data_IF_844701797783
#
_entry.id   IF_844701797783
#
_cell.length_a   1.000
_cell.length_b   1.000
_cell.length_c   1.000
_cell.angle_alpha   90.00
_cell.angle_beta   90.00
_cell.angle_gamma   90.00
#
_symmetry.space_group_name_H-M   'P 1'
#
loop_
_entity.id
_entity.type
_entity.pdbx_description
1 polymer ?
#
# COMPACT_ATOMS: atom_id res chain seq x y z
N UNK A 1 -34.09 -0.76 -34.25
CA UNK A 1 -33.79 -0.81 -32.75
C UNK A 1 -32.69 -0.01 -33.36
N UNK A 2 -32.06 1.28 -33.47
CA UNK A 2 -31.10 2.20 -33.59
C UNK A 2 -31.61 3.35 -32.64
N UNK A 3 -32.89 3.47 -32.35
CA UNK A 3 -33.02 4.93 -32.37
C UNK A 3 -32.63 5.36 -30.68
N UNK A 4 -32.84 4.20 -30.26
CA UNK A 4 -32.14 4.64 -28.33
C UNK A 4 -30.69 4.80 -27.91
N UNK A 5 -29.91 4.71 -28.76
CA UNK A 5 -28.45 5.03 -28.86
C UNK A 5 -28.32 6.16 -29.04
N UNK A 6 -28.71 6.98 -30.26
CA UNK A 6 -28.68 8.40 -31.07
C UNK A 6 -29.28 9.53 -29.61
N UNK A 7 -30.03 8.95 -28.67
CA UNK A 7 -31.11 9.92 -28.20
C UNK A 7 -30.03 10.06 -26.33
N UNK A 8 -29.65 8.75 -26.17
CA UNK A 8 -28.48 8.53 -25.02
C UNK A 8 -27.29 9.49 -25.30
N UNK A 9 -26.69 9.75 -26.91
CA UNK A 9 -25.38 10.46 -26.89
C UNK A 9 -25.83 11.82 -26.70
N UNK A 10 -26.94 12.09 -27.13
CA UNK A 10 -27.35 13.71 -27.47
C UNK A 10 -27.63 14.19 -26.23
N UNK A 11 -28.45 13.50 -25.08
CA UNK A 11 -28.60 13.71 -23.80
C UNK A 11 -27.61 13.89 -23.29
N UNK A 12 -26.30 13.19 -23.63
CA UNK A 12 -25.05 12.92 -22.55
C UNK A 12 -24.37 14.49 -23.10
N UNK A 13 -24.21 15.03 -24.23
CA UNK A 13 -23.56 16.12 -24.87
C UNK A 13 -24.24 17.33 -24.56
N UNK A 14 -25.83 17.39 -24.29
CA UNK A 14 -26.41 18.36 -23.63
C UNK A 14 -26.04 18.98 -22.10
N UNK A 15 -26.43 17.98 -21.46
CA UNK A 15 -25.28 17.76 -19.69
C UNK A 15 -24.10 18.54 -19.52
N UNK A 16 -23.29 17.31 -20.56
CA UNK A 16 -21.61 18.21 -20.61
C UNK A 16 -21.82 19.16 -21.09
N UNK A 17 -22.23 19.91 -21.51
CA UNK A 17 -22.53 21.62 -22.34
C UNK A 17 -23.60 22.59 -21.22
N UNK A 18 -24.75 22.02 -20.52
CA UNK A 18 -25.24 22.41 -19.38
C UNK A 18 -24.08 22.65 -18.31
N UNK A 19 -23.09 21.72 -17.78
CA UNK A 19 -21.99 21.71 -16.69
C UNK A 19 -20.91 22.93 -16.90
N UNK A 20 -20.87 22.46 -18.34
CA UNK A 20 -20.02 24.03 -18.80
C UNK A 20 -19.85 25.44 -18.56
N UNK A 21 -21.10 25.77 -18.69
CA UNK A 21 -22.29 26.98 -18.64
C UNK A 21 -22.45 27.79 -17.04
N UNK A 22 -22.07 26.67 -15.88
CA UNK A 22 -22.71 26.82 -14.08
C UNK A 22 -21.50 27.63 -13.50
N UNK A 23 -20.42 27.92 -14.24
CA UNK A 23 -19.30 28.80 -13.86
C UNK A 23 -19.47 30.07 -13.87
N UNK A 24 -20.34 30.63 -14.10
CA UNK A 24 -20.82 32.22 -14.23
C UNK A 24 -22.04 32.78 -13.61
N UNK A 25 -21.53 33.02 -12.05
CA UNK A 25 -23.00 34.06 -11.58
C UNK A 25 -22.16 34.75 -10.41
N UNK A 26 -22.11 35.85 -10.44
CA UNK A 26 -21.40 37.13 -9.99
C UNK A 26 -20.88 37.01 -8.25
N UNK A 27 -19.62 37.57 -8.30
CA UNK A 27 -18.87 37.61 -6.90
C UNK A 27 -19.27 38.82 -5.52
N UNK A 28 -19.83 37.72 -4.66
CA UNK A 28 -19.70 39.10 -3.00
C UNK A 28 -18.62 38.27 -2.33
N UNK A 29 -17.72 38.90 -2.14
CA UNK A 29 -16.69 39.23 -0.73
C UNK A 29 -16.56 37.50 0.09
N UNK A 30 -15.55 37.48 -0.10
CA UNK A 30 -14.42 36.92 1.25
C UNK A 30 -13.56 36.10 1.19
N UNK A 31 -12.01 35.80 1.63
CA UNK A 31 -10.96 36.12 0.99
C UNK A 31 -10.33 34.45 1.64
N UNK A 32 -10.67 32.92 0.99
CA UNK A 32 -10.15 31.50 1.27
C UNK A 32 -9.23 31.42 0.51
N UNK A 33 -8.09 31.01 1.03
CA UNK A 33 -6.97 30.53 -0.12
C UNK A 33 -7.19 29.14 -0.47
N UNK A 34 -7.74 29.07 -1.74
CA UNK A 34 -7.72 27.85 -2.92
C UNK A 34 -6.66 27.94 -3.46
N UNK A 35 -5.35 26.75 -2.97
CA UNK A 35 -4.18 26.12 -3.85
C UNK A 35 -4.74 25.90 -5.27
N UNK A 36 -4.83 26.65 -6.10
CA UNK A 36 -5.11 26.87 -7.65
C UNK A 36 -3.37 24.83 -8.24
N UNK A 37 -4.42 24.52 -8.40
CA UNK A 37 -3.99 23.13 -9.18
C UNK A 37 -3.39 24.01 -10.58
N UNK A 38 -2.41 24.26 -10.47
CA UNK A 38 -1.69 24.40 -11.87
C UNK A 38 -1.85 23.24 -12.71
N UNK A 39 -2.50 23.91 -13.28
CA UNK A 39 -3.47 22.73 -14.94
C UNK A 39 -2.30 23.45 -15.74
N UNK A 40 -1.24 22.80 -16.48
CA UNK A 40 -0.72 23.61 -17.60
C UNK A 40 -1.56 22.97 -19.21
N UNK A 41 -1.87 24.34 -19.25
CA UNK A 41 -2.44 24.14 -20.97
C UNK A 41 -1.52 24.23 -22.25
N UNK A 42 -1.14 22.58 -22.28
CA UNK A 42 -0.65 22.18 -23.33
C UNK A 42 -1.81 22.08 -24.55
N UNK A 43 -1.07 22.85 -25.94
CA UNK A 43 -1.73 22.23 -27.39
C UNK A 43 -2.03 20.49 -27.49
N UNK A 44 -3.58 20.18 -27.92
CA UNK A 44 -3.41 18.51 -27.80
C UNK A 44 -2.78 18.22 -28.72
N UNK A 45 -1.89 18.25 -29.16
CA UNK A 45 -0.44 17.51 -30.05
C UNK A 45 0.82 17.48 -28.70
N UNK A 46 1.36 18.69 -28.16
CA UNK A 46 1.60 18.19 -27.02
C UNK A 46 1.42 17.50 -26.23
N UNK A 47 0.13 17.78 -25.75
CA UNK A 47 -0.56 16.60 -24.76
C UNK A 47 -0.23 14.87 -25.15
N UNK A 48 -0.56 14.57 -26.06
CA UNK A 48 -0.71 13.30 -27.19
C UNK A 48 0.81 13.05 -27.50
N UNK A 49 2.22 14.11 -27.20
CA UNK A 49 3.26 13.33 -27.51
C UNK A 49 3.96 13.33 -26.45
N UNK A 50 3.70 13.90 -24.96
CA UNK A 50 3.83 14.02 -23.38
C UNK A 50 3.27 12.29 -22.66
N UNK A 51 2.24 12.26 -23.17
CA UNK A 51 1.23 11.19 -22.46
C UNK A 51 1.88 10.06 -23.32
N UNK A 52 2.48 9.87 -24.40
CA UNK A 52 3.27 8.87 -25.43
C UNK A 52 4.69 8.17 -24.82
N UNK A 53 5.17 9.94 -24.56
CA UNK A 53 6.40 9.64 -23.77
C UNK A 53 6.34 9.07 -22.41
N UNK A 54 5.66 9.52 -21.73
CA UNK A 54 5.05 9.30 -20.13
C UNK A 54 4.60 7.66 -20.33
N UNK A 55 3.81 7.05 -21.60
CA UNK A 55 3.15 5.75 -21.21
C UNK A 55 4.77 5.11 -21.55
N UNK A 56 5.70 5.62 -22.80
CA UNK A 56 6.73 4.67 -23.67
C UNK A 56 7.84 4.19 -21.90
N UNK A 57 7.70 5.40 -21.05
CA UNK A 57 8.25 5.16 -20.06
C UNK A 57 8.10 4.19 -18.54
N UNK A 58 6.68 4.62 -18.51
CA UNK A 58 6.06 3.57 -17.81
C UNK A 58 5.88 1.73 -18.28
N UNK A 59 5.99 1.69 -19.34
CA UNK A 59 5.79 0.46 -20.06
C UNK A 59 7.53 -0.29 -19.60
N UNK A 60 8.27 0.53 -19.79
CA UNK A 60 9.80 0.30 -18.94
C UNK A 60 9.70 -0.28 -18.38
N UNK A 61 9.07 0.47 -17.07
CA UNK A 61 9.50 0.19 -15.43
C UNK A 61 8.39 -1.27 -15.34
N UNK A 62 8.17 -1.94 -16.10
CA UNK A 62 7.11 -2.69 -16.15
C UNK A 62 7.71 -4.30 -15.34
N UNK A 63 7.13 -4.88 -14.39
CA UNK A 63 8.24 -5.91 -13.69
C UNK A 63 7.34 -6.85 -14.54
N UNK A 64 8.75 -7.77 -14.64
CA UNK A 64 8.52 -9.31 -15.46
C UNK A 64 8.02 -10.23 -14.40
N UNK A 65 7.55 -11.12 -15.05
CA UNK A 65 6.62 -12.68 -14.59
C UNK A 65 7.73 -13.93 -14.40
N UNK A 66 7.75 -14.01 -13.74
CA UNK A 66 9.08 -15.56 -13.85
C UNK A 66 8.14 -16.68 -13.47
N UNK A 67 7.10 -16.65 -12.93
CA UNK A 67 5.66 -17.80 -12.35
C UNK A 67 6.21 -18.38 -11.16
N UNK A 68 7.01 -17.57 -10.23
CA UNK A 68 7.43 -17.90 -8.70
C UNK A 68 5.77 -17.71 -8.12
N UNK A 69 6.27 -19.09 -7.22
CA UNK A 69 5.12 -19.20 -5.87
C UNK A 69 5.01 -17.69 -5.45
N UNK A 70 6.22 -16.99 -4.94
CA UNK A 70 5.96 -16.10 -4.27
C UNK A 70 5.51 -14.42 -5.13
N UNK A 71 5.40 -14.65 -6.56
CA UNK A 71 4.26 -13.85 -7.33
C UNK A 71 2.81 -14.20 -7.07
N UNK A 72 2.13 -13.17 -7.43
CA UNK A 72 0.77 -12.96 -7.67
C UNK A 72 0.00 -12.41 -9.28
N UNK A 73 -0.04 -13.89 -9.80
CA UNK A 73 -0.31 -13.59 -11.62
C UNK A 73 -1.45 -12.89 -11.15
N UNK A 74 -2.44 -12.33 -10.59
CA UNK A 74 -3.82 -11.94 -10.91
C UNK A 74 -2.62 -10.52 -10.79
N UNK A 75 -2.31 -9.98 -9.46
CA UNK A 75 -2.08 -8.41 -9.30
C UNK A 75 -1.07 -8.15 -10.59
N UNK A 76 -0.07 -9.18 -10.49
CA UNK A 76 1.17 -8.72 -12.06
C UNK A 76 0.15 -8.61 -13.16
N UNK A 77 -0.65 -9.06 -13.45
CA UNK A 77 -1.92 -8.77 -14.74
C UNK A 77 -2.28 -7.72 -14.78
N UNK A 78 -2.87 -7.33 -13.66
CA UNK A 78 -3.83 -5.99 -13.68
C UNK A 78 -3.08 -5.09 -13.48
N UNK A 79 -1.62 -4.89 -12.86
CA UNK A 79 -0.63 -3.72 -13.11
C UNK A 79 -0.47 -3.77 -14.38
N UNK A 80 -0.42 -4.79 -15.08
CA UNK A 80 0.25 -4.99 -17.11
C UNK A 80 -1.03 -4.27 -17.88
N UNK A 81 -2.10 -4.41 -16.77
CA UNK A 81 -3.26 -4.16 -18.00
C UNK A 81 -3.31 -2.30 -18.01
N UNK A 82 -3.38 -2.07 -16.60
CA UNK A 82 -3.37 -0.44 -16.17
C UNK A 82 -2.17 0.62 -16.87
N UNK A 83 -0.99 -0.19 -17.05
CA UNK A 83 -0.09 0.74 -17.84
C UNK A 83 -0.44 0.22 -19.51
N UNK A 84 -0.58 -0.92 -19.79
CA UNK A 84 -1.21 -1.00 -21.13
C UNK A 84 -2.26 0.06 -21.41
N UNK A 85 -3.49 0.05 -20.50
CA UNK A 85 -4.27 0.96 -21.32
C UNK A 85 -3.74 2.11 -20.95
N UNK A 86 -3.47 2.99 -19.83
CA UNK A 86 -3.00 4.20 -20.11
C UNK A 86 -1.97 4.30 -21.58
N UNK A 87 -1.01 3.48 -21.90
CA UNK A 87 -0.25 3.79 -22.80
C UNK A 87 -0.77 3.57 -24.05
N UNK A 88 -2.61 3.39 -23.93
CA UNK A 88 -3.34 3.07 -25.36
C UNK A 88 -2.71 2.08 -25.94
N UNK A 89 -2.52 0.71 -26.03
CA UNK A 89 -1.57 -0.24 -26.11
C UNK A 89 -3.47 -0.98 -26.84
N UNK A 90 -2.99 -1.02 -27.92
CA UNK A 90 -4.37 -1.65 -28.45
C UNK A 90 -4.69 -3.31 -28.29
N UNK A 91 -5.33 -3.97 -27.79
CA UNK A 91 -5.58 -5.56 -27.35
C UNK A 91 -4.84 -6.52 -28.00
N UNK A 92 -4.62 -6.06 -30.08
CA UNK A 92 -3.73 -6.98 -30.70
C UNK A 92 -2.46 -6.86 -30.59
N UNK A 93 -1.83 -5.68 -29.93
CA UNK A 93 -0.46 -5.22 -29.47
C UNK A 93 -0.21 -6.27 -28.49
N UNK A 94 -1.22 -5.98 -27.14
CA UNK A 94 -1.01 -6.25 -25.84
C UNK A 94 -0.31 -7.99 -25.47
N UNK A 95 -1.31 -8.79 -26.51
CA UNK A 95 -0.52 -10.31 -26.55
C UNK A 95 0.82 -9.85 -27.29
N UNK A 96 1.16 -9.77 -28.55
CA UNK A 96 2.30 -9.53 -29.29
C UNK A 96 3.68 -8.60 -28.23
N UNK A 97 3.23 -7.58 -27.37
CA UNK A 97 4.28 -7.43 -26.32
C UNK A 97 4.27 -7.88 -25.17
N UNK A 98 3.44 -8.73 -24.39
CA UNK A 98 3.67 -9.46 -23.14
C UNK A 98 4.34 -10.68 -23.30
N UNK A 99 4.98 -11.43 -24.46
CA UNK A 99 5.82 -12.34 -24.20
C UNK A 99 7.59 -11.46 -23.55
N UNK A 100 8.05 -10.11 -24.03
CA UNK A 100 9.30 -9.65 -23.31
C UNK A 100 8.83 -9.22 -21.79
N UNK A 101 7.32 -9.74 -21.00
CA UNK A 101 7.25 -9.42 -19.70
C UNK A 101 7.23 -10.66 -19.46
N UNK A 102 7.45 -11.53 -19.56
CA UNK A 102 7.57 -13.14 -19.37
C UNK A 102 9.26 -13.70 -19.32
N UNK A 103 9.51 -14.36 -18.00
CA UNK A 103 10.88 -14.89 -17.78
C UNK A 103 10.48 -16.28 -17.28
N UNK A 104 11.71 -17.12 -17.04
CA UNK A 104 11.70 -17.96 -16.74
C UNK A 104 10.78 -19.25 -16.94
N UNK A 105 10.24 -19.65 -15.59
CA UNK A 105 8.78 -20.62 -15.80
C UNK A 105 7.63 -20.36 -16.61
N UNK A 106 7.18 -19.14 -16.58
CA UNK A 106 6.12 -18.61 -17.08
C UNK A 106 6.51 -18.16 -18.69
N UNK A 107 7.65 -17.86 -19.64
CA UNK A 107 8.16 -17.71 -20.40
C UNK A 107 8.07 -19.22 -21.33
N UNK A 108 8.84 -20.27 -20.59
CA UNK A 108 8.41 -21.36 -21.19
C UNK A 108 7.34 -22.06 -21.57
N UNK A 109 6.06 -22.11 -20.67
CA UNK A 109 4.93 -21.80 -20.08
C UNK A 109 4.09 -20.95 -21.48
N UNK A 110 4.39 -20.03 -21.72
CA UNK A 110 3.52 -19.31 -22.93
C UNK A 110 3.90 -19.93 -24.01
N UNK A 111 5.70 -20.28 -24.32
CA UNK A 111 6.00 -20.61 -25.89
C UNK A 111 4.84 -21.96 -25.99
N UNK A 112 4.60 -23.15 -25.08
CA UNK A 112 4.68 -24.24 -25.17
C UNK A 112 2.95 -24.48 -25.64
N UNK A 113 1.92 -22.85 -24.73
CA UNK A 113 0.86 -22.75 -25.16
C UNK A 113 0.50 -21.69 -26.36
N UNK A 114 1.69 -21.17 -26.77
CA UNK A 114 1.23 -20.16 -27.79
C UNK A 114 0.18 -20.25 -28.93
N UNK A 115 0.02 -21.62 -29.51
CA UNK A 115 -0.73 -21.76 -30.06
C UNK A 115 -2.44 -21.75 -29.72
N UNK A 116 -2.47 -22.52 -28.48
CA UNK A 116 -3.69 -22.38 -27.72
C UNK A 116 -4.46 -20.94 -27.16
N UNK A 117 -3.64 -19.82 -27.17
CA UNK A 117 -3.85 -18.42 -27.12
C UNK A 117 -3.29 -17.58 -28.41
N UNK A 118 -4.61 -17.27 -28.83
CA UNK A 118 -5.02 -16.47 -30.13
C UNK A 118 -4.67 -14.75 -29.85
N UNK A 119 -5.34 -14.21 -28.55
CA UNK A 119 -5.36 -13.01 -28.22
C UNK A 119 -5.50 -13.11 -26.71
N UNK A 120 -5.53 -11.55 -26.53
CA UNK A 120 -5.18 -10.93 -25.12
C UNK A 120 -6.08 -11.90 -24.61
N UNK A 121 -7.26 -11.82 -24.48
CA UNK A 121 -8.69 -12.19 -23.83
C UNK A 121 -8.32 -13.63 -23.59
N UNK A 122 -8.12 -14.53 -23.92
CA UNK A 122 -7.07 -16.20 -23.96
C UNK A 122 -5.88 -16.02 -23.38
N UNK A 123 -4.97 -15.05 -23.28
CA UNK A 123 -3.96 -15.20 -22.99
C UNK A 123 -4.20 -15.24 -21.27
N UNK A 124 -5.22 -14.08 -20.84
CA UNK A 124 -5.34 -13.84 -19.23
C UNK A 124 -5.99 -15.14 -18.88
N UNK A 125 -6.84 -15.51 -19.43
CA UNK A 125 -7.49 -16.77 -18.79
C UNK A 125 -6.46 -17.92 -18.40
N UNK A 126 -5.29 -18.15 -19.68
CA UNK A 126 -4.60 -19.10 -19.49
C UNK A 126 -4.13 -18.88 -18.43
N UNK A 127 -3.18 -17.58 -18.05
CA UNK A 127 -1.82 -17.58 -17.61
C UNK A 127 -2.57 -17.69 -15.77
N UNK A 128 -3.57 -17.00 -16.04
CA UNK A 128 -4.21 -17.17 -14.54
C UNK A 128 -4.26 -18.79 -14.06
N UNK A 129 -5.01 -19.30 -15.26
CA UNK A 129 -5.43 -20.62 -14.95
C UNK A 129 -4.08 -21.67 -14.64
N UNK A 130 -2.74 -21.18 -15.22
CA UNK A 130 -1.02 -21.57 -15.09
C UNK A 130 -0.71 -21.83 -13.67
N UNK A 131 -1.29 -20.56 -13.08
CA UNK A 131 -0.32 -19.79 -12.11
C UNK A 131 -1.32 -18.95 -11.08
N UNK A 132 -2.51 -19.53 -10.89
CA UNK A 132 -3.00 -18.91 -9.32
C UNK A 132 -3.21 -20.36 -8.76
N UNK A 133 -2.71 -19.97 -7.68
CA UNK A 133 -2.45 -21.23 -6.23
C UNK A 133 -4.06 -21.84 -6.19
N UNK A 134 -3.62 -22.95 -5.85
CA UNK A 134 -5.12 -23.99 -5.04
C UNK A 134 -5.27 -22.83 -4.06
N UNK A 135 -6.20 -22.88 -4.39
CA UNK A 135 -7.13 -23.21 -3.00
C UNK A 135 -6.55 -23.06 -1.78
N UNK A 136 -6.09 -24.26 -1.28
CA UNK A 136 -4.93 -25.05 -0.36
C UNK A 136 -3.76 -24.22 0.02
N UNK A 137 -3.07 -24.02 -1.41
CA UNK A 137 -1.71 -23.33 -0.97
C UNK A 137 -2.02 -21.75 -0.85
N UNK A 138 -3.42 -20.80 -0.83
CA UNK A 138 -3.61 -19.73 -0.77
C UNK A 138 -4.28 -19.38 0.35
N UNK A 139 -5.08 -20.55 1.27
CA UNK A 139 -4.79 -20.88 2.52
C UNK A 139 -3.79 -20.96 2.88
N UNK A 140 -3.09 -21.40 3.20
CA UNK A 140 -1.90 -21.59 3.86
C UNK A 140 -1.03 -20.51 3.62
N UNK A 141 -0.72 -20.03 2.52
CA UNK A 141 -0.07 -18.50 2.49
C UNK A 141 -0.14 -17.22 3.58
N UNK A 142 -2.21 -17.57 3.50
CA UNK A 142 -2.56 -16.42 3.49
C UNK A 142 -2.75 -17.04 5.47
N UNK A 143 -2.39 -17.60 5.82
CA UNK A 143 -2.36 -18.20 7.70
C UNK A 143 -1.23 -18.24 7.73
N UNK A 144 0.16 -18.42 7.16
CA UNK A 144 1.96 -18.35 7.66
C UNK A 144 2.17 -16.82 7.80
N UNK A 145 1.67 -15.94 6.55
CA UNK A 145 1.87 -14.38 6.77
C UNK A 145 1.59 -13.75 8.18
N UNK A 146 3.13 -13.32 8.64
CA UNK A 146 3.25 -12.79 9.93
C UNK A 146 3.93 -11.20 9.47
N UNK A 147 3.66 -10.28 10.22
CA UNK A 147 4.44 -9.01 10.20
C UNK A 147 5.67 -9.32 10.48
N UNK A 148 6.97 -9.15 9.28
CA UNK A 148 8.04 -9.15 9.58
C UNK A 148 8.60 -7.71 10.34
N UNK A 149 10.30 -8.51 10.96
CA UNK A 149 10.63 -7.39 11.59
C UNK A 149 11.09 -6.39 11.02
N UNK A 150 10.38 -4.47 11.62
CA UNK A 150 10.73 -3.56 11.00
C UNK A 150 10.01 -3.04 9.31
N UNK A 151 8.82 -4.35 9.48
CA UNK A 151 7.77 -4.13 8.38
C UNK A 151 6.96 -3.62 8.60
N UNK A 152 6.52 -2.27 8.20
CA UNK A 152 5.22 -1.53 8.88
C UNK A 152 4.00 -2.06 8.88
N UNK A 153 3.09 -1.35 9.90
CA UNK A 153 1.78 -2.14 9.95
C UNK A 153 0.84 -1.55 7.87
N UNK A 154 0.95 -0.85 7.48
CA UNK A 154 0.91 -0.42 6.57
C UNK A 154 0.62 -1.75 5.40
N UNK A 155 2.11 -2.05 5.35
CA UNK A 155 2.70 -3.35 4.32
C UNK A 155 1.88 -4.43 4.44
N UNK A 156 2.46 -4.49 6.04
CA UNK A 156 1.64 -5.76 6.55
C UNK A 156 0.18 -6.10 5.87
N UNK A 157 -0.55 -4.62 6.77
CA UNK A 157 -2.35 -4.71 6.33
C UNK A 157 -2.46 -5.61 4.85
N UNK A 158 -1.93 -4.38 3.86
CA UNK A 158 -2.21 -4.97 2.53
C UNK A 158 -1.89 -5.82 2.28
N UNK A 159 -0.92 -6.15 2.26
CA UNK A 159 -0.11 -7.80 1.71
C UNK A 159 -0.99 -8.75 1.95
N UNK A 160 -1.86 -9.15 3.65
CA UNK A 160 -2.34 -10.01 4.57
C UNK A 160 -3.59 -9.66 3.92
N UNK A 161 -4.31 -8.68 3.99
CA UNK A 161 -5.38 -8.28 3.10
C UNK A 161 -6.02 -8.81 1.68
N UNK A 162 -4.70 -8.64 0.96
CA UNK A 162 -4.75 -9.34 -0.45
C UNK A 162 -4.29 -11.07 -0.37
N UNK A 163 -4.16 -11.47 0.27
CA UNK A 163 -3.65 -12.86 0.68
C UNK A 163 -5.47 -13.22 1.39
N UNK A 164 -6.16 -12.93 2.18
CA UNK A 164 -7.64 -13.27 2.52
C UNK A 164 -8.30 -12.65 1.30
N UNK A 165 -8.30 -12.08 0.32
CA UNK A 165 -9.06 -12.12 -0.95
C UNK A 165 -8.83 -13.54 -2.06
N UNK A 166 -7.71 -13.92 -2.11
CA UNK A 166 -6.87 -14.89 -2.88
C UNK A 166 -7.39 -15.79 -2.34
N UNK A 167 -7.88 -16.09 -0.58
CA UNK A 167 -7.75 -17.75 -0.29
C UNK A 167 -9.43 -17.82 -0.46
N UNK A 168 -10.64 -16.36 0.00
CA UNK A 168 -12.19 -16.42 -0.26
C UNK A 168 -12.25 -15.09 -0.18
N UNK A 169 -13.14 -15.02 -1.56
CA UNK A 169 -13.40 -13.62 -2.18
C UNK A 169 -14.29 -12.80 -1.09
N UNK A 170 -15.34 -14.25 -0.53
CA UNK A 170 -16.47 -13.82 0.37
C UNK A 170 -15.82 -13.47 2.05
N UNK A 171 -14.62 -13.66 2.06
CA UNK A 171 -14.25 -14.15 3.58
C UNK A 171 -15.07 -12.58 4.86
N UNK A 172 -15.57 -12.86 5.96
CA UNK A 172 -15.97 -12.06 6.81
C UNK A 172 -15.22 -11.21 7.29
N UNK A 173 -15.94 -9.33 7.33
CA UNK A 173 -14.87 -8.95 8.38
C UNK A 173 -14.35 -9.55 9.19
N UNK A 174 -15.30 -10.56 10.18
CA UNK A 174 -14.49 -10.69 11.51
C UNK A 174 -13.52 -11.98 11.30
N UNK A 175 -13.22 -12.71 10.07
CA UNK A 175 -12.50 -13.34 9.97
C UNK A 175 -10.83 -12.52 9.01
N UNK A 176 -11.65 -12.02 8.39
CA UNK A 176 -9.79 -10.81 7.82
C UNK A 176 -9.60 -10.41 9.28
N UNK A 177 -10.29 -10.11 10.24
CA UNK A 177 -9.53 -9.04 11.44
C UNK A 177 -8.79 -10.39 12.22
N UNK A 178 -9.32 -11.69 12.28
CA UNK A 178 -8.96 -12.75 12.88
C UNK A 178 -7.34 -12.93 12.69
N UNK A 179 -7.63 -13.30 11.15
CA UNK A 179 -6.35 -13.67 10.76
C UNK A 179 -5.51 -12.43 10.63
N UNK A 180 -5.76 -10.96 10.46
CA UNK A 180 -4.86 -9.82 10.42
C UNK A 180 -4.56 -9.95 11.97
N UNK A 181 -5.18 -10.19 12.72
CA UNK A 181 -4.48 -9.95 14.71
C UNK A 181 -3.42 -11.24 14.65
N UNK A 182 -3.89 -12.42 14.08
CA UNK A 182 -3.24 -13.48 14.32
C UNK A 182 -1.59 -13.04 13.32
N UNK A 183 -1.06 -12.65 12.83
CA UNK A 183 0.08 -12.43 12.06
C UNK A 183 0.28 -11.08 12.45
N UNK A 184 -0.26 -9.95 13.26
CA UNK A 184 0.23 -8.72 13.74
C UNK A 184 1.82 -9.29 14.53
N UNK A 185 2.56 -8.00 14.44
CA UNK A 185 3.52 -8.25 15.46
C UNK A 185 2.98 -8.12 17.35
N UNK A 186 3.75 -9.01 17.81
CA UNK A 186 3.41 -9.22 19.61
C UNK A 186 3.11 -8.11 20.28
N UNK A 187 3.76 -7.04 19.96
CA UNK A 187 3.81 -5.80 20.89
C UNK A 187 2.32 -4.91 20.43
N UNK A 188 1.84 -5.32 19.03
CA UNK A 188 0.53 -4.46 18.94
C UNK A 188 -0.39 -5.38 19.26
N UNK A 189 -0.48 -6.88 19.72
CA UNK A 189 -1.84 -7.42 19.44
C UNK A 189 -2.65 -7.13 20.54
N UNK A 190 -2.35 -6.97 21.72
CA UNK A 190 -2.42 -6.85 22.85
C UNK A 190 -3.65 -5.47 23.42
N UNK A 191 -3.07 -4.59 22.38
CA UNK A 191 -3.72 -3.21 22.17
C UNK A 191 -4.90 -3.07 21.04
N UNK A 192 -4.62 -3.81 20.10
CA UNK A 192 -5.72 -3.74 19.03
C UNK A 192 -6.90 -4.65 19.27
N UNK A 193 -6.24 -5.69 20.42
CA UNK A 193 -7.64 -6.60 20.89
C UNK A 193 -8.26 -6.12 21.40
N UNK A 194 -7.94 -5.17 22.51
CA UNK A 194 -8.58 -4.84 23.80
C UNK A 194 -9.30 -3.20 23.11
N UNK A 195 -9.23 -2.91 21.88
CA UNK A 195 -9.93 -1.82 21.19
C UNK A 195 -11.21 -2.82 20.29
N UNK A 196 -11.04 -3.91 20.01
CA UNK A 196 -12.23 -4.29 19.51
C UNK A 196 -12.81 -3.92 18.41
N UNK A 197 -11.93 -3.61 17.48
CA UNK A 197 -12.10 -3.11 15.76
C UNK A 197 -13.38 -3.87 14.66
N UNK A 198 -14.27 -3.82 14.78
CA UNK A 198 -15.57 -4.03 13.90
C UNK A 198 -15.27 -4.24 13.14
N UNK A 199 -14.22 -4.09 12.00
CA UNK A 199 -14.07 -3.68 10.23
C UNK A 199 -12.55 -3.82 10.11
N UNK A 200 -12.01 -4.30 8.82
CA UNK A 200 -10.69 -4.02 8.42
C UNK A 200 -9.69 -3.01 8.99
N UNK A 201 -10.78 -2.12 8.38
CA UNK A 201 -10.16 -0.37 8.65
C UNK A 201 -10.26 0.33 9.56
N UNK A 202 -10.64 -0.14 10.42
CA UNK A 202 -10.73 0.36 11.92
C UNK A 202 -9.69 -0.76 12.87
N UNK A 203 -9.67 -1.71 12.58
CA UNK A 203 -8.05 -3.15 12.57
C UNK A 203 -7.00 -1.92 12.42
N UNK A 204 -7.04 -1.36 10.89
CA UNK A 204 -5.61 -0.89 10.79
C UNK A 204 -5.42 0.71 11.66
N UNK A 205 -6.83 1.50 11.89
CA UNK A 205 -6.06 2.80 12.34
C UNK A 205 -5.69 2.63 13.70
N UNK A 206 -5.70 1.35 14.35
CA UNK A 206 -6.02 1.01 15.82
C UNK A 206 -4.43 0.50 15.61
N UNK A 207 -3.89 -0.59 14.76
CA UNK A 207 -2.70 -0.35 14.59
C UNK A 207 -1.26 0.37 14.54
N UNK A 208 -1.66 1.04 13.52
CA UNK A 208 -0.96 2.25 13.07
C UNK A 208 -1.08 3.23 14.08
N UNK A 209 -2.05 3.94 14.78
CA UNK A 209 -2.21 4.30 16.04
C UNK A 209 -0.72 3.84 17.32
N UNK A 210 -1.16 2.22 17.52
CA UNK A 210 -0.03 1.92 18.15
C UNK A 210 1.50 1.75 18.21
N UNK A 211 1.22 1.67 16.81
CA UNK A 211 2.21 1.34 16.04
C UNK A 211 3.63 3.00 16.23
N UNK A 212 3.15 4.04 15.88
CA UNK A 212 3.42 5.54 16.33
C UNK A 212 3.84 5.38 17.51
N UNK A 213 2.72 5.23 18.58
CA UNK A 213 3.13 4.94 20.04
C UNK A 213 4.50 4.68 20.28
N UNK A 214 4.89 3.52 20.02
CA UNK A 214 5.82 2.50 20.13
C UNK A 214 6.94 2.82 19.41
N UNK A 215 7.24 3.40 18.56
CA UNK A 215 7.86 4.16 17.52
C UNK A 215 8.52 5.85 18.22
N UNK A 216 7.45 6.68 18.97
CA UNK A 216 7.23 7.17 19.40
C UNK A 216 8.34 7.37 21.21
N UNK A 217 8.19 6.52 22.05
CA UNK A 217 8.73 5.87 23.04
C UNK A 217 9.81 5.24 22.68
N UNK A 218 10.06 4.83 21.90
CA UNK A 218 11.95 4.41 21.88
C UNK A 218 12.42 5.41 21.06
N UNK A 219 12.18 6.06 20.26
CA UNK A 219 13.01 7.67 20.42
C UNK A 219 13.46 8.16 21.72
N UNK A 220 11.98 8.69 22.58
CA UNK A 220 12.32 9.32 23.84
C UNK A 220 13.29 8.17 24.96
N UNK A 221 13.60 6.85 25.07
CA UNK A 221 14.30 6.26 25.15
C UNK A 221 15.66 5.89 24.83
N UNK A 222 15.56 6.75 23.76
CA UNK A 222 16.86 6.43 23.58
C UNK A 222 17.99 7.90 23.53
N UNK A 223 16.95 8.97 23.56
CA UNK A 223 17.93 10.06 24.02
C UNK A 223 18.20 10.17 25.50
N UNK A 224 17.68 9.77 26.25
CA UNK A 224 18.00 9.67 27.87
C UNK A 224 19.29 9.30 28.47
N UNK A 225 20.19 8.86 27.36
CA UNK A 225 21.65 7.98 28.19
C UNK A 225 22.49 8.50 27.57
N UNK A 226 22.42 9.38 27.20
CA UNK A 226 23.59 11.12 27.59
C UNK A 226 23.91 11.95 28.21
N UNK A 227 23.95 10.91 29.83
CA UNK A 227 24.65 11.56 30.81
C UNK A 227 26.55 11.98 30.74
N UNK A 228 26.44 13.34 30.61
CA UNK A 228 27.61 13.84 30.98
C UNK A 228 28.43 13.63 32.47
N UNK A 229 29.04 12.47 32.75
CA UNK A 229 29.55 12.46 34.07
C UNK A 229 30.61 13.75 34.17
N UNK A 230 30.26 14.36 35.28
CA UNK A 230 31.03 15.82 35.79
C UNK A 230 29.79 16.27 36.74
N UNK A 231 30.24 15.96 38.14
CA UNK A 231 30.40 16.09 39.19
C UNK A 231 31.60 15.84 40.29
N UNK A 232 33.11 16.34 39.51
CA UNK A 232 34.00 16.65 40.60
C UNK A 232 33.64 17.51 41.50
N UNK A 233 33.50 17.36 42.73
CA UNK A 233 33.51 18.00 43.52
C UNK A 233 34.76 18.67 43.90
N UNK A 234 35.28 20.00 43.31
CA UNK A 234 36.45 20.72 43.98
C UNK A 234 36.29 21.33 45.66
N UNK A 235 36.85 20.93 46.39
CA UNK A 235 37.47 21.49 47.39
C UNK A 235 37.15 23.04 48.15
N UNK A 236 36.33 23.30 48.91
CA UNK A 236 36.00 24.38 49.56
C UNK A 236 36.48 24.19 50.89
N UNK A 237 37.24 24.09 51.47
CA UNK A 237 38.13 24.82 52.72
C UNK A 237 37.23 25.28 53.23
N UNK A 238 36.13 24.68 54.69
CA UNK A 238 35.93 26.13 56.05
C UNK A 238 36.28 24.99 57.30
N UNK A 239 37.70 24.89 57.65
CA UNK A 239 37.92 24.83 59.01
C UNK A 239 37.09 25.02 59.79
N UNK A 240 36.63 24.66 60.84
CA UNK A 240 36.11 24.75 62.66
C UNK A 240 35.82 23.66 63.30
N UNK A 241 36.84 22.89 63.51
CA UNK A 241 36.99 22.24 64.89
C UNK A 241 35.90 22.59 65.80
N UNK A 242 35.32 21.64 66.52
CA UNK A 242 35.38 21.42 68.29
C UNK A 242 34.62 20.00 68.49
N UNK A 243 35.43 18.95 69.32
CA UNK A 243 34.99 17.91 70.25
C UNK A 243 33.97 16.97 69.54
N UNK A 244 34.37 15.80 69.76
CA UNK A 244 33.79 14.53 70.54
C UNK A 244 33.05 14.26 71.96
N UNK A 245 31.75 14.02 71.70
CA UNK A 245 31.67 12.93 72.36
C UNK A 245 30.83 11.41 72.07
N UNK A 246 31.45 10.60 71.89
CA UNK A 246 30.82 9.36 71.36
C UNK A 246 30.00 8.71 72.83
N UNK A 247 28.57 8.26 72.28
CA UNK A 247 28.16 7.57 72.92
C UNK A 247 27.62 6.25 72.17
N UNK A 248 28.33 4.69 72.42
CA UNK A 248 26.94 4.00 71.69
C UNK A 248 25.71 3.51 72.95
N UNK A 249 25.07 2.71 72.04
CA UNK A 249 23.95 1.89 72.71
C UNK A 249 23.63 1.49 71.81
N UNK A 250 24.19 -0.58 72.06
CA UNK A 250 24.17 -1.39 71.80
C UNK A 250 22.69 -2.33 71.80
N UNK A 251 22.50 -3.01 70.98
CA UNK A 251 20.81 -3.61 70.87
C UNK A 251 21.25 -4.69 71.70
N UNK A 252 19.41 -4.74 72.43
CA UNK A 252 18.92 -6.12 72.47
C UNK A 252 17.40 -6.16 71.92
#
# INVERSE_FOLDING_TARGET
MVTTRLQHHQLFAQEVQRLSLIDMEPSDTSPSSHSTVYRPLFTSNMEAQFMSTLAKEQVKTLTKFSGSESEDVTQWLKHIEEVFDRALIQSSNKYLAIQSYLTDAALKWFRFNKTNMLDWSSFKIAIVQAYQPSIHQALLKMEQRTQLHGESVMEYYYDKLNLCVQADANMSSSMIIHYLTKGLHDSLIAHVIRRHPATPNEFLNIAQDEEKILLTWKGLSSTSTNEPDRYQNEDIYMDHNVNVVKRPINIR
#
